data_IF_137454880323
#
_entry.id   IF_137454880323
#
_cell.length_a   1.000
_cell.length_b   1.000
_cell.length_c   1.000
_cell.angle_alpha   90.00
_cell.angle_beta   90.00
_cell.angle_gamma   90.00
#
_symmetry.space_group_name_H-M   'P 1'
#
loop_
_entity.id
_entity.type
_entity.pdbx_description
1 polymer ?
#
# COMPACT_ATOMS: atom_id res chain seq x y z
N UNK A 1 -7.64 -37.84 -2.73
CA UNK A 1 -7.20 -37.21 -3.84
C UNK A 1 -6.01 -36.22 -2.82
N UNK A 2 -4.43 -37.14 -2.56
CA UNK A 2 -3.58 -36.45 -1.97
C UNK A 2 -2.81 -35.37 -2.76
N UNK A 3 -3.14 -34.29 -2.79
CA UNK A 3 -2.33 -32.97 -3.60
C UNK A 3 -1.24 -33.20 -3.05
N UNK A 4 -0.15 -33.39 -3.24
CA UNK A 4 1.40 -32.38 -2.77
C UNK A 4 1.35 -31.88 -2.79
N UNK A 5 0.81 -31.14 -1.83
CA UNK A 5 1.01 -29.65 -1.71
C UNK A 5 2.80 -28.92 -1.07
N UNK A 6 3.19 -28.14 -2.59
CA UNK A 6 4.56 -27.61 -2.26
C UNK A 6 4.74 -27.11 -1.50
N UNK A 7 4.75 -27.45 -0.23
CA UNK A 7 5.08 -26.56 0.54
C UNK A 7 6.10 -25.20 0.80
N UNK A 8 7.10 -25.85 0.07
CA UNK A 8 7.95 -24.11 -0.54
C UNK A 8 7.32 -23.70 -1.12
N UNK A 9 6.65 -23.71 -2.24
CA UNK A 9 5.61 -22.86 -3.38
C UNK A 9 4.48 -22.28 -2.55
N UNK A 10 3.97 -23.14 -1.08
CA UNK A 10 2.69 -21.96 -0.61
C UNK A 10 3.60 -21.18 0.68
N UNK A 11 4.37 -21.33 0.77
CA UNK A 11 5.35 -20.07 1.83
C UNK A 11 5.63 -19.09 0.78
N UNK A 12 6.33 -19.15 -0.24
CA UNK A 12 6.58 -18.11 -0.89
C UNK A 12 5.15 -17.33 -1.35
N UNK A 13 4.17 -17.82 -1.75
CA UNK A 13 3.37 -16.81 -1.98
C UNK A 13 2.39 -16.11 -1.02
N UNK A 14 2.73 -17.03 0.19
CA UNK A 14 2.06 -16.54 1.63
C UNK A 14 3.41 -15.32 1.64
N UNK A 15 4.49 -15.25 1.35
CA UNK A 15 5.47 -14.13 1.82
C UNK A 15 5.29 -13.30 0.77
N UNK A 16 4.97 -13.32 -0.89
CA UNK A 16 4.61 -12.62 -1.16
C UNK A 16 3.28 -11.85 -0.83
N UNK A 17 1.98 -12.44 -0.84
CA UNK A 17 0.93 -11.85 -0.31
C UNK A 17 1.11 -11.31 1.14
N UNK A 18 2.48 -11.37 1.69
CA UNK A 18 2.12 -10.73 3.03
C UNK A 18 3.79 -9.80 2.99
N UNK A 19 4.06 -9.03 2.01
CA UNK A 19 4.72 -8.10 1.48
C UNK A 19 3.51 -6.93 1.30
N UNK A 20 3.01 -7.77 0.75
CA UNK A 20 1.74 -6.56 0.34
C UNK A 20 0.79 -5.53 1.65
N UNK A 21 1.19 -6.48 2.34
CA UNK A 21 0.58 -5.99 4.26
C UNK A 21 1.87 -4.91 4.79
N UNK A 22 2.91 -5.43 4.56
CA UNK A 22 4.21 -5.27 5.13
C UNK A 22 4.66 -3.59 4.25
N UNK A 23 4.42 -3.50 3.24
CA UNK A 23 4.66 -1.96 2.04
C UNK A 23 3.39 -1.20 2.67
N UNK A 24 2.00 -1.18 2.78
CA UNK A 24 1.21 -0.73 3.37
C UNK A 24 1.63 -0.37 5.27
N UNK A 25 1.91 -0.96 5.90
CA UNK A 25 2.21 -0.32 7.06
C UNK A 25 3.38 0.59 7.03
N UNK A 26 4.47 0.01 6.13
CA UNK A 26 5.96 1.35 5.61
C UNK A 26 5.16 2.34 5.69
N UNK A 27 4.59 2.50 4.41
CA UNK A 27 3.97 3.80 4.07
C UNK A 27 3.40 4.82 4.80
N UNK A 28 2.45 4.41 6.17
CA UNK A 28 2.34 4.62 7.17
C UNK A 28 2.98 5.48 8.33
N UNK A 29 4.06 4.26 8.21
CA UNK A 29 5.13 4.77 8.90
C UNK A 29 6.01 5.80 8.79
N UNK A 30 6.28 5.74 7.75
CA UNK A 30 7.02 7.24 6.35
C UNK A 30 6.33 8.25 6.70
N UNK A 31 5.23 8.21 6.63
CA UNK A 31 4.19 9.83 6.84
C UNK A 31 4.47 9.96 8.36
N UNK A 32 4.28 9.50 9.22
CA UNK A 32 4.17 9.52 10.57
C UNK A 32 5.71 9.81 11.19
N UNK A 33 6.65 9.33 10.53
CA UNK A 33 8.11 10.08 10.36
C UNK A 33 8.66 11.55 9.98
N UNK A 34 7.48 11.79 9.10
CA UNK A 34 8.18 12.90 8.22
C UNK A 34 7.27 14.17 8.33
N UNK A 35 6.09 13.98 9.14
CA UNK A 35 5.01 15.18 9.42
C UNK A 35 5.35 15.90 10.23
N UNK A 36 6.38 16.17 11.13
CA UNK A 36 6.75 16.77 11.56
C UNK A 36 7.59 17.70 10.87
N UNK A 37 8.68 17.27 9.82
CA UNK A 37 9.86 17.98 9.40
C UNK A 37 9.02 18.63 8.03
N UNK A 38 7.87 17.73 7.80
CA UNK A 38 7.08 18.27 5.96
C UNK A 38 6.21 19.85 7.06
N UNK A 39 5.69 19.57 8.25
CA UNK A 39 4.86 21.02 9.03
C UNK A 39 6.12 21.81 9.22
N UNK A 40 7.04 21.67 9.27
CA UNK A 40 8.32 22.97 9.47
C UNK A 40 8.81 23.28 8.65
N UNK A 41 9.00 22.26 7.56
CA UNK A 41 9.24 23.24 6.23
C UNK A 41 8.32 24.19 5.31
N UNK A 42 6.86 23.60 5.47
CA UNK A 42 5.94 24.05 4.70
C UNK A 42 5.29 25.20 5.50
N UNK A 43 4.95 24.92 7.22
CA UNK A 43 4.59 26.13 8.00
C UNK A 43 3.17 25.18 7.88
N UNK A 44 2.77 24.69 7.99
CA UNK A 44 1.46 23.78 7.49
C UNK A 44 0.91 24.36 9.17
N UNK A 45 -0.47 24.28 8.57
CA UNK A 45 -2.03 24.89 9.85
C UNK A 45 -2.17 23.78 10.17
N UNK A 46 -2.99 23.15 11.46
CA UNK A 46 -3.09 22.05 11.99
C UNK A 46 -4.34 21.52 11.37
N UNK A 47 -4.82 22.09 10.35
CA UNK A 47 -5.77 21.29 9.22
C UNK A 47 -5.51 20.70 8.44
N UNK A 48 -4.17 21.60 7.77
CA UNK A 48 -3.28 21.40 6.53
C UNK A 48 -2.32 20.11 6.52
N UNK A 49 -1.70 20.19 8.51
CA UNK A 49 -1.24 18.55 8.37
C UNK A 49 -2.31 17.27 8.86
N UNK A 50 -3.51 17.68 9.45
CA UNK A 50 -4.28 15.97 9.15
C UNK A 50 -4.46 15.82 7.88
N UNK A 51 -4.59 17.47 7.24
CA UNK A 51 -5.13 16.66 5.62
C UNK A 51 -4.13 15.70 5.14
N UNK A 52 -2.37 16.45 5.12
CA UNK A 52 -1.55 15.60 5.10
C UNK A 52 -1.67 13.95 5.09
N UNK A 53 -2.16 13.98 6.54
CA UNK A 53 -1.94 12.13 7.13
C UNK A 53 -3.53 11.54 6.58
N UNK A 54 -4.19 12.74 6.53
CA UNK A 54 -5.74 12.00 6.46
C UNK A 54 -5.71 11.72 4.88
N UNK A 55 -5.33 12.08 4.22
CA UNK A 55 -5.76 12.06 3.09
C UNK A 55 -5.05 10.62 2.67
N UNK A 56 -3.88 10.46 3.02
CA UNK A 56 -3.71 8.88 3.00
C UNK A 56 -4.93 7.20 3.17
N UNK A 57 -5.06 7.50 4.02
CA UNK A 57 -6.43 7.12 4.72
C UNK A 57 -8.00 7.08 4.05
N UNK A 58 -8.19 8.47 3.57
CA UNK A 58 -8.94 8.21 2.39
C UNK A 58 -9.20 7.16 1.58
N UNK A 59 -7.56 7.76 1.00
CA UNK A 59 -7.33 6.86 -0.41
C UNK A 59 -7.43 5.23 -0.10
N UNK A 60 -6.99 4.89 1.02
CA UNK A 60 -6.74 3.33 1.43
C UNK A 60 -8.22 3.18 1.82
N UNK A 61 -9.16 3.49 2.22
CA UNK A 61 -10.55 3.01 2.39
C UNK A 61 -11.65 2.46 0.87
N UNK A 62 -11.05 3.90 -0.07
CA UNK A 62 -11.74 3.62 -1.42
C UNK A 62 -11.04 2.79 -2.12
N UNK A 63 -9.71 2.74 -1.82
CA UNK A 63 -9.04 1.70 -2.41
C UNK A 63 -9.20 0.37 -2.34
N UNK A 64 -9.63 0.16 -0.61
CA UNK A 64 -9.82 -1.54 0.04
C UNK A 64 -11.64 -1.34 -0.88
N UNK A 65 -11.99 -0.80 -1.07
CA UNK A 65 -13.46 -1.14 -1.30
C UNK A 65 -13.47 -1.57 -2.81
N UNK A 66 -12.58 -0.79 -3.67
CA UNK A 66 -12.53 -1.55 -5.05
C UNK A 66 -11.66 -2.23 -5.36
N UNK A 67 -10.98 -2.92 -4.53
CA UNK A 67 -9.72 -3.91 -4.62
C UNK A 67 -11.04 -4.84 -4.05
N UNK A 68 -11.63 -5.30 -3.30
CA UNK A 68 -12.62 -6.53 -3.44
C UNK A 68 -13.29 -7.27 -4.68
N UNK A 69 -13.68 -6.11 -5.22
CA UNK A 69 -15.23 -6.34 -7.09
C UNK A 69 -13.47 -6.59 -7.54
N UNK A 70 -12.48 -5.85 -7.95
CA UNK A 70 -11.75 -5.75 -8.99
C UNK A 70 -10.78 -7.21 -8.70
N UNK A 71 -10.73 -7.70 -7.60
CA UNK A 71 -9.62 -9.07 -7.11
C UNK A 71 -10.58 -10.57 -7.81
N UNK A 72 -12.27 -10.04 -7.82
CA UNK A 72 -13.40 -10.93 -7.59
C UNK A 72 -13.60 -11.42 -9.75
N UNK A 73 -13.54 -9.91 -10.12
CA UNK A 73 -13.61 -9.73 -11.43
C UNK A 73 -12.20 -10.32 -12.14
N UNK A 74 -11.33 -9.93 -12.36
CA UNK A 74 -9.71 -9.96 -12.56
C UNK A 74 -8.75 -10.99 -12.13
N UNK A 75 -9.27 -11.82 -11.06
CA UNK A 75 -8.68 -12.60 -10.17
C UNK A 75 -7.37 -12.48 -9.42
N UNK A 76 -6.99 -12.86 -8.31
CA UNK A 76 -6.13 -12.55 -7.00
C UNK A 76 -5.25 -12.16 -7.77
N UNK A 77 -4.33 -12.44 -8.76
CA UNK A 77 -3.12 -13.04 -9.38
C UNK A 77 -2.47 -11.29 -10.22
N UNK A 78 -3.89 -11.36 -10.75
CA UNK A 78 -3.85 -9.85 -11.80
C UNK A 78 -3.78 -8.79 -10.59
N UNK A 79 -4.89 -8.88 -9.74
CA UNK A 79 -5.30 -7.61 -8.80
C UNK A 79 -3.81 -7.28 -8.09
N UNK A 80 -2.71 -8.20 -7.62
CA UNK A 80 -1.50 -8.20 -7.12
C UNK A 80 -0.45 -7.43 -8.15
N UNK A 81 -0.72 -7.83 -9.20
CA UNK A 81 0.04 -7.23 -10.10
C UNK A 81 0.17 -5.47 -10.30
N UNK A 82 -1.59 -5.40 -10.65
CA UNK A 82 -1.44 -4.00 -10.77
C UNK A 82 -1.09 -3.22 -9.45
N UNK A 83 -1.99 -4.00 -7.90
CA UNK A 83 -0.91 -2.92 -7.03
C UNK A 83 0.16 -2.51 -6.70
N UNK A 84 1.34 -4.00 -7.00
CA UNK A 84 2.66 -3.50 -7.68
C UNK A 84 3.40 -2.61 -8.05
N UNK A 85 2.62 -2.56 -9.52
CA UNK A 85 2.66 -1.53 -10.31
C UNK A 85 2.17 0.42 -9.80
N UNK A 86 1.00 -0.04 -9.24
CA UNK A 86 0.82 1.63 -8.15
C UNK A 86 1.67 1.75 -7.87
N UNK A 87 2.66 0.24 -6.78
CA UNK A 87 3.20 1.20 -5.25
C UNK A 87 4.62 1.79 -6.20
N UNK A 88 5.00 0.94 -7.06
CA UNK A 88 6.04 1.07 -7.87
C UNK A 88 5.94 2.79 -8.49
N UNK A 89 5.39 3.00 -9.05
CA UNK A 89 4.68 4.11 -10.06
C UNK A 89 5.17 5.36 -8.55
N UNK A 90 4.50 5.05 -7.67
CA UNK A 90 4.04 6.04 -6.76
C UNK A 90 5.56 6.48 -5.94
N UNK A 91 6.40 5.25 -5.47
CA UNK A 91 7.67 5.30 -5.00
C UNK A 91 8.77 6.22 -6.21
N UNK A 92 8.35 5.69 -7.31
CA UNK A 92 9.23 6.19 -8.21
C UNK A 92 9.04 7.76 -8.12
N UNK A 93 8.03 8.28 -7.98
CA UNK A 93 7.19 9.72 -7.77
C UNK A 93 7.86 10.40 -6.47
N UNK A 94 7.51 9.53 -5.63
CA UNK A 94 7.72 10.15 -4.26
C UNK A 94 9.63 10.49 -4.13
N UNK A 95 10.19 9.74 -4.87
CA UNK A 95 11.89 9.32 -5.05
C UNK A 95 12.16 10.78 -5.65
N UNK A 96 11.42 11.25 -6.68
CA UNK A 96 11.47 12.58 -7.40
C UNK A 96 11.32 13.77 -7.19
N UNK A 97 10.39 13.42 -6.11
CA UNK A 97 9.57 14.97 -5.97
C UNK A 97 10.34 15.45 -4.37
#
# INVERSE_FOLDING_TARGET
MNKEVNLSYLIFISLVAALGGFLFGYDTAVISGTVTQVTALFQLDTIEQGWYVGCALVGSIIGVAVAGVLSDNIGRKKSMIISATLFTISAVGCALS
#
